data_IF_680216869621
#
_entry.id   IF_680216869621
#
_cell.length_a   1.000
_cell.length_b   1.000
_cell.length_c   1.000
_cell.angle_alpha   90.00
_cell.angle_beta   90.00
_cell.angle_gamma   90.00
#
_symmetry.space_group_name_H-M   'P 1'
#
loop_
_entity.id
_entity.type
_entity.pdbx_description
1 polymer ?
#
# COMPACT_ATOMS: atom_id res chain seq x y z
N UNK A 1 20.99 -17.22 20.40
CA UNK A 1 21.98 -16.14 19.86
C UNK A 1 21.22 -15.06 18.37
N UNK A 2 21.63 -13.69 18.37
CA UNK A 2 20.93 -12.93 17.29
C UNK A 2 21.81 -12.95 15.92
N UNK A 3 20.50 -13.72 15.21
CA UNK A 3 20.92 -13.83 13.70
C UNK A 3 20.50 -12.43 13.19
N UNK A 4 21.10 -11.36 13.46
CA UNK A 4 21.12 -10.13 12.67
C UNK A 4 21.30 -10.64 11.13
N UNK A 5 20.50 -10.07 10.08
CA UNK A 5 20.83 -10.20 8.64
C UNK A 5 22.08 -9.17 8.52
N UNK A 6 23.60 -9.71 7.89
CA UNK A 6 24.38 -9.23 7.82
C UNK A 6 24.43 -8.91 6.79
N UNK A 7 24.99 -7.67 6.39
CA UNK A 7 25.33 -6.50 5.24
C UNK A 7 26.67 -7.23 4.74
N UNK A 8 27.02 -7.51 3.07
CA UNK A 8 27.97 -8.03 2.37
C UNK A 8 28.77 -6.80 1.67
N UNK A 9 29.69 -7.08 1.33
CA UNK A 9 30.16 -6.01 0.46
C UNK A 9 30.74 -6.70 -0.87
N UNK A 10 30.94 -7.91 -1.09
CA UNK A 10 30.65 -8.71 -2.67
C UNK A 10 29.37 -8.79 -2.95
N UNK A 11 29.48 -8.72 -4.81
CA UNK A 11 28.27 -8.86 -5.03
C UNK A 11 28.43 -10.47 -5.71
N UNK A 12 27.04 -11.02 -5.76
CA UNK A 12 26.81 -11.88 -5.84
C UNK A 12 27.07 -12.66 -7.28
N UNK A 13 27.59 -13.88 -7.15
CA UNK A 13 27.96 -14.75 -8.77
C UNK A 13 26.60 -14.88 -9.16
N UNK A 14 25.69 -14.92 -8.91
CA UNK A 14 24.30 -15.13 -9.76
C UNK A 14 23.47 -14.01 -8.96
N UNK A 15 22.65 -13.69 -9.78
CA UNK A 15 21.59 -12.31 -9.24
C UNK A 15 20.23 -12.90 -10.60
N UNK A 16 19.28 -13.76 -9.60
CA UNK A 16 17.78 -13.47 -10.11
C UNK A 16 17.24 -12.38 -10.20
N UNK A 17 16.96 -11.99 -11.13
CA UNK A 17 16.35 -10.41 -11.76
C UNK A 17 15.25 -10.56 -12.20
N UNK A 18 13.92 -9.62 -11.58
CA UNK A 18 12.51 -9.58 -12.55
C UNK A 18 13.26 -8.69 -13.68
N UNK A 19 12.57 -9.29 -14.67
CA UNK A 19 12.54 -8.44 -16.51
C UNK A 19 12.77 -7.05 -16.40
N UNK A 20 13.33 -6.73 -17.44
CA UNK A 20 13.28 -5.40 -17.90
C UNK A 20 12.57 -4.40 -17.45
N UNK A 21 11.75 -4.79 -18.20
CA UNK A 21 10.17 -3.46 -17.62
C UNK A 21 10.15 -3.86 -16.30
N UNK A 22 9.81 -5.00 -15.68
CA UNK A 22 9.60 -4.50 -13.65
C UNK A 22 10.81 -3.51 -13.51
N UNK A 23 12.09 -3.84 -13.70
CA UNK A 23 13.06 -2.94 -12.77
C UNK A 23 13.31 -1.43 -13.18
N UNK A 24 12.57 -1.03 -14.94
CA UNK A 24 11.98 -0.14 -15.37
C UNK A 24 11.33 0.92 -14.70
N UNK A 25 10.30 0.18 -14.03
CA UNK A 25 8.81 0.68 -13.38
C UNK A 25 9.33 0.90 -11.94
N UNK A 26 9.94 0.13 -11.74
CA UNK A 26 10.54 0.14 -10.06
C UNK A 26 11.33 1.35 -9.79
N UNK A 27 12.28 1.34 -10.71
CA UNK A 27 13.28 2.71 -11.09
C UNK A 27 12.61 3.98 -11.52
N UNK A 28 11.37 3.96 -12.26
CA UNK A 28 11.04 5.12 -12.28
C UNK A 28 9.90 5.47 -11.47
N UNK A 29 9.46 4.49 -10.18
CA UNK A 29 8.90 4.90 -9.09
C UNK A 29 9.97 5.14 -7.81
N UNK A 30 10.97 4.56 -8.16
CA UNK A 30 12.11 5.21 -7.12
C UNK A 30 12.34 7.08 -7.24
N UNK A 31 12.45 6.90 -8.68
CA UNK A 31 12.90 8.38 -9.08
C UNK A 31 11.95 9.16 -9.21
N UNK A 32 10.86 9.31 -9.52
CA UNK A 32 9.56 10.33 -8.76
C UNK A 32 9.15 10.31 -7.50
N UNK A 33 8.97 9.37 -6.46
CA UNK A 33 9.18 9.53 -5.11
C UNK A 33 10.41 10.51 -4.24
N UNK A 34 11.77 9.92 -5.07
CA UNK A 34 12.90 10.66 -4.42
C UNK A 34 13.14 12.11 -5.11
N UNK A 35 12.89 12.29 -6.24
CA UNK A 35 12.66 13.73 -7.11
C UNK A 35 11.92 14.40 -6.53
N UNK A 36 10.70 13.80 -6.35
CA UNK A 36 9.61 14.87 -6.30
C UNK A 36 10.06 15.24 -4.48
N UNK A 37 9.96 14.47 -3.81
CA UNK A 37 10.10 14.47 -2.39
C UNK A 37 11.23 15.71 -2.07
N UNK A 38 12.84 15.89 -2.62
CA UNK A 38 13.92 16.96 -2.73
C UNK A 38 13.30 18.00 -3.36
N UNK A 39 12.41 17.85 -4.50
CA UNK A 39 12.41 19.22 -5.12
C UNK A 39 10.60 20.08 -4.40
N UNK A 40 10.33 19.18 -3.84
CA UNK A 40 8.73 20.14 -2.40
C UNK A 40 9.68 20.12 -1.94
N UNK A 41 11.05 19.67 -1.12
CA UNK A 41 11.69 20.24 0.07
C UNK A 41 12.37 21.79 -0.32
N UNK A 42 13.09 21.07 -1.10
CA UNK A 42 14.04 22.66 -1.73
C UNK A 42 12.47 23.41 -2.06
N UNK A 43 11.52 23.40 -2.78
CA UNK A 43 10.71 25.02 -2.93
C UNK A 43 10.61 25.39 -1.60
N UNK A 44 10.03 24.40 -0.67
CA UNK A 44 9.51 24.77 0.82
C UNK A 44 10.78 25.96 1.62
N UNK A 45 11.81 25.59 1.10
CA UNK A 45 13.16 26.44 1.76
C UNK A 45 13.37 27.39 0.77
N UNK A 46 13.00 27.48 -0.50
CA UNK A 46 13.06 28.46 -1.68
C UNK A 46 12.08 29.99 -1.26
N UNK A 47 10.55 29.26 -0.40
CA UNK A 47 9.66 29.71 -0.50
C UNK A 47 9.56 30.21 1.29
N UNK A 48 10.49 29.54 2.06
CA UNK A 48 10.73 30.32 3.30
C UNK A 48 11.71 30.92 3.68
N UNK A 49 13.26 31.22 3.05
CA UNK A 49 14.10 31.96 3.24
C UNK A 49 13.70 32.72 1.83
N UNK A 50 13.68 33.01 1.01
CA UNK A 50 13.22 33.55 -0.08
C UNK A 50 13.01 35.37 0.56
N UNK A 51 11.83 35.17 1.48
CA UNK A 51 11.67 36.60 1.79
C UNK A 51 12.70 37.22 2.55
N UNK A 52 13.40 36.45 3.08
CA UNK A 52 14.77 36.87 4.05
C UNK A 52 16.17 37.58 3.23
N UNK A 53 16.60 36.97 2.23
CA UNK A 53 17.61 36.51 1.25
C UNK A 53 16.89 38.11 0.36
N UNK A 54 15.79 38.95 0.07
CA UNK A 54 15.38 39.94 -0.53
C UNK A 54 15.79 40.94 0.63
N UNK A 55 15.45 40.78 1.73
CA UNK A 55 15.69 41.53 3.01
C UNK A 55 17.55 41.86 2.94
N UNK A 56 18.12 40.72 2.92
CA UNK A 56 19.78 41.17 2.71
C UNK A 56 19.99 41.55 1.58
N UNK A 57 19.50 41.31 0.06
CA UNK A 57 20.11 42.09 -1.05
C UNK A 57 19.38 43.29 -0.96
N UNK A 58 18.67 44.04 -0.45
CA UNK A 58 17.92 45.62 -0.62
C UNK A 58 18.26 46.41 0.39
N UNK A 59 18.75 45.74 1.58
CA UNK A 59 19.94 46.86 2.87
C UNK A 59 21.17 46.81 2.48
N UNK A 60 22.08 47.76 2.14
CA UNK A 60 23.05 47.75 1.93
C UNK A 60 23.74 48.63 2.94
N UNK A 61 23.12 49.33 3.74
CA UNK A 61 24.40 50.16 4.71
C UNK A 61 23.86 50.29 6.27
N UNK A 62 23.43 49.62 7.01
CA UNK A 62 23.38 49.24 8.83
C UNK A 62 23.35 48.10 9.28
N UNK A 63 24.23 47.43 9.85
CA UNK A 63 23.70 45.53 10.36
C UNK A 63 23.12 45.81 11.14
N UNK A 64 22.81 46.61 12.20
CA UNK A 64 21.65 46.08 13.49
C UNK A 64 20.10 46.10 12.76
N UNK A 65 19.81 47.24 11.93
CA UNK A 65 18.31 47.48 11.44
C UNK A 65 18.22 45.91 10.65
N UNK A 66 19.23 46.11 9.84
CA UNK A 66 18.86 44.49 8.69
C UNK A 66 18.79 43.31 9.32
N UNK A 67 19.51 43.31 10.95
CA UNK A 67 19.15 42.05 11.78
C UNK A 67 17.93 42.22 12.31
N UNK A 68 17.17 43.13 12.74
CA UNK A 68 16.09 43.23 13.41
C UNK A 68 15.18 42.67 11.92
N UNK A 69 15.24 43.31 11.13
CA UNK A 69 14.08 43.10 9.93
C UNK A 69 14.21 41.99 9.63
N UNK A 70 15.24 41.02 9.58
CA UNK A 70 15.55 39.57 8.76
C UNK A 70 15.20 38.73 9.99
N UNK A 71 15.10 38.92 11.42
CA UNK A 71 14.12 38.51 12.03
C UNK A 71 12.45 38.71 12.37
N UNK A 72 12.27 39.51 11.83
CA UNK A 72 11.09 39.92 12.07
C UNK A 72 10.77 39.35 10.90
N UNK A 73 10.98 39.26 9.85
CA UNK A 73 10.45 38.67 8.38
C UNK A 73 10.65 37.34 8.36
N UNK A 74 11.51 36.40 9.31
CA UNK A 74 11.82 35.18 9.64
C UNK A 74 10.46 34.62 10.33
N UNK A 75 10.55 35.74 11.30
CA UNK A 75 9.48 35.51 12.53
C UNK A 75 7.74 34.95 11.99
N UNK A 76 7.45 36.06 10.99
CA UNK A 76 6.13 36.12 10.31
C UNK A 76 6.07 35.00 8.84
N UNK A 77 7.08 33.98 8.58
CA UNK A 77 7.05 32.96 7.94
C UNK A 77 6.00 32.00 8.51
N UNK A 78 5.66 31.32 7.60
CA UNK A 78 4.35 30.14 7.80
C UNK A 78 5.75 28.79 7.92
N UNK A 79 5.74 28.01 9.34
CA UNK A 79 6.83 27.25 9.25
C UNK A 79 6.40 25.80 8.75
N UNK A 80 4.36 25.75 8.99
CA UNK A 80 3.92 24.57 8.69
C UNK A 80 4.42 23.85 7.16
N UNK A 81 4.55 24.97 6.26
CA UNK A 81 5.05 24.23 4.84
C UNK A 81 6.61 23.05 5.09
N UNK A 82 7.28 24.01 5.68
CA UNK A 82 8.72 23.34 5.93
C UNK A 82 8.81 22.39 6.53
N UNK A 83 7.70 22.15 7.90
CA UNK A 83 7.76 20.62 8.47
C UNK A 83 7.17 20.00 7.71
N UNK A 84 6.34 20.51 6.86
CA UNK A 84 5.84 19.40 5.83
C UNK A 84 6.84 18.87 5.47
N UNK A 85 7.70 19.58 4.33
CA UNK A 85 8.45 19.05 3.67
C UNK A 85 9.62 18.32 4.38
N UNK A 86 9.82 18.20 5.56
CA UNK A 86 10.32 17.47 6.33
C UNK A 86 9.97 16.21 6.48
N UNK A 87 8.69 16.32 7.12
CA UNK A 87 7.81 15.11 7.00
C UNK A 87 7.69 14.45 5.80
N UNK A 88 7.54 15.17 4.60
CA UNK A 88 7.71 14.40 3.09
C UNK A 88 8.73 13.92 3.00
N UNK A 89 9.79 14.51 3.27
CA UNK A 89 11.05 13.54 3.40
C UNK A 89 11.08 12.31 3.67
N UNK A 90 11.03 12.02 4.88
CA UNK A 90 10.97 10.67 5.86
C UNK A 90 10.20 9.83 5.55
N UNK A 91 8.86 10.19 4.71
CA UNK A 91 7.67 9.33 4.09
C UNK A 91 8.23 9.12 3.33
N UNK A 92 8.85 9.81 2.46
CA UNK A 92 9.32 9.61 1.10
C UNK A 92 10.50 8.41 1.20
N UNK A 93 11.22 8.42 2.31
CA UNK A 93 12.56 7.31 2.19
C UNK A 93 11.67 6.29 3.00
N UNK A 94 10.62 6.15 3.86
CA UNK A 94 10.05 5.22 4.12
C UNK A 94 9.44 4.45 3.09
N UNK A 95 8.40 4.96 2.35
CA UNK A 95 7.97 4.58 1.38
C UNK A 95 8.99 4.45 0.41
N UNK A 96 10.45 4.72 -0.27
CA UNK A 96 11.13 4.26 -0.77
C UNK A 96 11.62 2.98 -0.68
N UNK A 97 11.88 2.73 1.03
CA UNK A 97 12.22 1.22 1.68
C UNK A 97 11.61 0.09 1.33
N UNK A 98 9.84 0.68 1.20
CA UNK A 98 8.99 -0.38 0.81
C UNK A 98 8.98 -0.58 -0.38
N UNK A 99 9.19 0.43 -1.21
CA UNK A 99 9.05 0.11 -2.76
C UNK A 99 10.37 -0.48 -3.30
N UNK A 100 11.57 -0.92 -2.35
CA UNK A 100 12.48 -1.39 -2.38
C UNK A 100 12.27 -3.52 -1.91
N UNK A 101 11.45 -3.14 -1.25
CA UNK A 101 10.85 -4.79 -0.25
C UNK A 101 10.28 -5.35 -1.35
N UNK A 102 9.75 -4.22 -1.98
CA UNK A 102 8.26 -4.91 -3.26
C UNK A 102 9.46 -5.82 -4.06
N UNK A 103 9.51 -7.00 -4.73
CA UNK A 103 9.87 -7.67 -5.53
C UNK A 103 11.50 -7.49 -5.76
N UNK A 104 12.29 -7.32 -4.47
CA UNK A 104 13.66 -7.33 -4.38
C UNK A 104 14.53 -8.04 -5.06
N UNK A 105 15.35 -8.16 -6.01
CA UNK A 105 16.46 -8.74 -6.73
C UNK A 105 16.89 -9.69 -5.36
N UNK A 106 17.39 -10.74 -5.67
CA UNK A 106 17.17 -12.01 -4.92
C UNK A 106 18.90 -12.85 -5.42
N UNK A 107 19.78 -13.80 -4.60
CA UNK A 107 20.41 -14.34 -4.79
C UNK A 107 20.75 -15.29 -3.45
N UNK A 108 21.23 -16.91 -4.49
CA UNK A 108 21.17 -17.97 -3.45
C UNK A 108 23.21 -17.60 -2.90
N UNK A 109 23.18 -18.02 -1.49
CA UNK A 109 24.54 -17.92 -1.05
C UNK A 109 24.86 -19.10 -0.27
N UNK A 110 25.47 -19.68 0.40
CA UNK A 110 25.68 -20.90 1.32
C UNK A 110 25.17 -20.75 2.53
N UNK A 111 25.28 -19.34 3.11
CA UNK A 111 25.05 -18.65 4.74
C UNK A 111 23.61 -18.44 4.74
N UNK A 112 22.72 -18.21 3.09
CA UNK A 112 21.39 -17.69 3.54
C UNK A 112 20.92 -17.44 2.20
N UNK A 113 19.62 -16.71 2.01
CA UNK A 113 19.26 -16.58 1.12
C UNK A 113 19.47 -14.19 1.06
N UNK A 114 20.16 -13.98 -0.06
CA UNK A 114 20.73 -12.87 -0.09
C UNK A 114 19.85 -11.65 -0.88
N UNK A 115 19.33 -11.03 -0.33
CA UNK A 115 17.86 -9.87 -0.82
C UNK A 115 18.70 -8.59 -0.76
N UNK A 116 18.69 -7.88 -2.24
CA UNK A 116 18.87 -7.07 -2.24
C UNK A 116 17.87 -5.41 -1.94
N UNK A 117 18.47 -4.86 -1.31
CA UNK A 117 17.27 -3.65 -0.23
C UNK A 117 18.09 -2.40 -1.26
N UNK A 118 17.45 -1.44 -1.51
CA UNK A 118 17.73 -0.55 -2.48
C UNK A 118 19.51 -0.88 -3.22
N UNK A 119 19.99 -0.67 -2.74
CA UNK A 119 21.77 -1.04 -3.17
C UNK A 119 22.52 -1.80 -2.45
N UNK A 120 22.08 -1.94 -1.31
CA UNK A 120 22.95 -3.09 -0.10
C UNK A 120 22.30 -4.35 -0.33
N UNK A 121 23.57 -5.58 -0.65
CA UNK A 121 22.92 -6.88 -0.16
C UNK A 121 22.94 -6.99 0.78
N UNK A 122 21.82 -7.50 1.51
CA UNK A 122 21.38 -8.39 3.03
C UNK A 122 21.30 -10.06 2.79
N UNK A 123 22.45 -10.74 3.50
CA UNK A 123 22.08 -12.28 3.79
C UNK A 123 21.03 -12.85 4.73
N UNK A 124 19.94 -13.18 4.83
CA UNK A 124 18.86 -13.41 5.21
C UNK A 124 19.28 -15.11 5.24
N UNK A 125 19.49 -15.57 7.05
CA UNK A 125 20.29 -16.84 6.92
C UNK A 125 19.04 -17.70 7.03
N UNK A 126 19.37 -18.91 6.08
CA UNK A 126 19.04 -19.88 6.03
C UNK A 126 17.71 -20.35 7.71
N UNK A 127 18.47 -20.63 8.91
CA UNK A 127 17.79 -20.82 9.93
C UNK A 127 16.96 -19.88 10.15
N UNK A 128 16.65 -18.07 9.62
CA UNK A 128 16.02 -17.25 9.98
C UNK A 128 14.68 -17.40 9.42
N UNK A 129 14.75 -18.23 8.16
CA UNK A 129 13.18 -18.50 7.85
C UNK A 129 12.86 -19.68 8.61
N UNK A 130 11.05 -19.24 7.96
CA UNK A 130 10.07 -20.39 8.89
C UNK A 130 9.23 -20.70 7.61
N UNK A 131 8.67 -19.88 6.90
CA UNK A 131 7.50 -20.28 5.87
C UNK A 131 8.10 -19.79 4.85
N UNK A 132 7.27 -21.06 3.76
CA UNK A 132 7.17 -20.56 2.24
C UNK A 132 5.75 -21.09 2.10
N UNK A 133 4.90 -19.77 1.72
CA UNK A 133 3.27 -19.92 1.37
C UNK A 133 3.45 -19.35 0.03
N UNK A 134 2.88 -20.35 -0.70
CA UNK A 134 2.90 -20.35 -2.07
C UNK A 134 0.84 -20.01 -2.70
N UNK A 135 1.15 -19.55 -3.58
CA UNK A 135 -0.56 -19.17 -4.45
C UNK A 135 -0.56 -19.10 -6.16
N UNK A 136 -1.58 -20.11 -5.99
CA UNK A 136 -1.36 -20.32 -7.30
C UNK A 136 -2.28 -19.04 -8.01
N UNK A 137 -2.00 -18.50 -9.03
CA UNK A 137 -2.99 -17.98 -9.43
C UNK A 137 -3.51 -17.74 -11.47
N UNK A 138 -2.99 -19.18 -11.79
CA UNK A 138 -3.56 -19.69 -13.01
C UNK A 138 -2.35 -19.35 -14.03
N UNK A 139 -2.60 -20.12 -15.25
CA UNK A 139 -1.76 -20.22 -16.91
C UNK A 139 0.18 -20.10 -15.81
N UNK A 140 0.24 -20.76 -15.34
CA UNK A 140 1.78 -21.30 -14.74
C UNK A 140 2.15 -19.53 -13.80
N UNK A 141 1.78 -19.01 -13.54
CA UNK A 141 1.46 -17.84 -12.16
C UNK A 141 1.97 -18.43 -10.74
N UNK A 142 2.33 -18.15 -10.28
CA UNK A 142 3.12 -18.18 -8.70
C UNK A 142 3.08 -17.13 -8.04
N UNK A 143 2.47 -16.65 -6.56
CA UNK A 143 2.69 -15.82 -5.86
C UNK A 143 3.64 -16.76 -4.71
N UNK A 144 4.68 -16.32 -4.36
CA UNK A 144 5.58 -17.04 -3.27
C UNK A 144 5.78 -15.82 -2.63
N UNK A 145 5.46 -16.41 -0.96
CA UNK A 145 5.80 -15.26 -0.03
C UNK A 145 6.62 -16.12 1.09
N UNK A 146 7.83 -15.52 1.07
CA UNK A 146 8.95 -16.18 2.14
C UNK A 146 8.69 -15.68 3.44
N UNK A 147 8.58 -15.87 4.90
CA UNK A 147 8.72 -15.54 6.00
C UNK A 147 9.59 -16.04 6.79
N UNK A 148 10.30 -15.25 7.81
CA UNK A 148 10.79 -15.55 9.20
C UNK A 148 10.98 -14.45 9.97
N UNK A 149 11.84 -14.75 10.70
CA UNK A 149 12.63 -13.84 11.79
C UNK A 149 14.02 -12.61 11.51
N UNK A 150 13.98 -12.50 10.20
CA UNK A 150 15.53 -11.53 10.20
C UNK A 150 15.35 -10.33 10.51
N UNK A 151 14.64 -9.46 10.90
CA UNK A 151 15.25 -8.23 11.53
C UNK A 151 14.01 -7.63 12.31
N UNK A 152 14.15 -7.01 13.43
CA UNK A 152 13.53 -6.07 14.34
C UNK A 152 12.79 -4.61 13.62
N UNK A 153 13.32 -4.31 12.64
CA UNK A 153 12.95 -2.93 12.11
C UNK A 153 12.61 -2.96 10.72
N UNK A 154 12.52 -3.97 10.20
CA UNK A 154 11.62 -4.11 8.59
C UNK A 154 10.47 -3.88 9.00
N UNK A 155 9.74 -2.67 8.68
CA UNK A 155 8.53 -2.03 8.29
C UNK A 155 8.30 -2.49 7.43
N UNK A 156 8.61 -2.60 6.34
CA UNK A 156 8.26 -3.25 4.54
C UNK A 156 8.02 -4.18 4.97
N UNK A 157 8.95 -5.55 4.68
CA UNK A 157 8.74 -6.87 4.83
C UNK A 157 7.87 -7.51 5.65
N UNK A 158 7.30 -6.56 6.86
CA UNK A 158 6.19 -6.95 7.83
C UNK A 158 4.86 -6.13 6.76
N UNK A 159 4.94 -5.36 6.03
CA UNK A 159 3.66 -4.30 5.03
C UNK A 159 3.07 -4.96 3.99
N UNK A 160 4.54 -5.91 3.72
CA UNK A 160 4.07 -6.98 2.19
C UNK A 160 3.23 -8.20 2.95
N UNK A 161 3.84 -8.93 3.88
CA UNK A 161 2.97 -9.66 4.55
C UNK A 161 1.34 -9.54 5.08
N UNK A 162 1.63 -8.29 5.46
CA UNK A 162 -0.21 -7.62 6.02
C UNK A 162 -0.79 -7.41 4.73
N UNK A 163 -0.29 -6.80 3.80
CA UNK A 163 -1.12 -6.42 2.44
C UNK A 163 -1.70 -7.61 1.56
N UNK A 164 -0.56 -8.74 1.95
CA UNK A 164 -1.04 -10.20 1.52
C UNK A 164 -1.94 -10.95 2.03
N UNK A 165 -2.16 -10.08 3.45
CA UNK A 165 -3.14 -11.45 5.04
C UNK A 165 -2.49 -12.03 5.33
N UNK A 166 -1.10 -12.56 5.29
CA UNK A 166 -0.02 -13.39 6.12
C UNK A 166 0.48 -12.82 7.10
N UNK A 167 -0.62 -11.54 7.84
CA UNK A 167 0.32 -11.57 9.03
C UNK A 167 1.34 -10.12 8.93
N UNK A 168 1.44 -10.20 10.68
CA UNK A 168 3.00 -9.02 10.42
C UNK A 168 4.14 -9.68 10.41
N UNK A 169 4.18 -11.02 10.35
CA UNK A 169 5.93 -11.55 10.01
C UNK A 169 6.09 -10.96 8.93
N UNK A 170 7.68 -10.28 8.92
CA UNK A 170 8.42 -10.32 7.61
C UNK A 170 8.30 -11.59 6.69
N UNK A 171 7.92 -10.65 5.55
CA UNK A 171 8.12 -11.68 4.29
C UNK A 171 8.28 -11.07 3.45
N UNK A 172 9.34 -12.22 1.84
CA UNK A 172 9.79 -11.13 0.78
C UNK A 172 8.89 -12.29 -0.18
N UNK A 173 8.22 -10.97 -0.94
CA UNK A 173 7.06 -11.47 -1.60
C UNK A 173 8.03 -12.01 -3.57
N UNK A 174 7.82 -13.01 -3.79
CA UNK A 174 8.33 -13.91 -5.13
C UNK A 174 7.14 -14.04 -6.24
N UNK A 175 7.39 -13.57 -7.67
CA UNK A 175 6.66 -14.32 -8.50
C UNK A 175 7.28 -15.22 -9.67
N UNK A 176 6.60 -15.85 -10.01
CA UNK A 176 6.88 -16.47 -11.54
C UNK A 176 7.61 -15.51 -12.46
N UNK A 177 7.53 -14.40 -12.57
CA UNK A 177 8.04 -13.19 -13.51
C UNK A 177 9.10 -13.20 -13.45
N UNK A 178 10.26 -13.59 -11.99
CA UNK A 178 11.77 -14.21 -11.68
C UNK A 178 12.46 -14.89 -12.82
N UNK A 179 13.03 -14.46 -13.22
CA UNK A 179 14.25 -15.45 -14.22
C UNK A 179 14.67 -16.69 -13.27
N UNK A 180 14.22 -17.77 -13.92
CA UNK A 180 14.95 -19.13 -13.70
C UNK A 180 13.97 -19.29 -12.08
N UNK A 181 13.06 -19.02 -12.10
CA UNK A 181 11.97 -18.99 -10.89
C UNK A 181 11.55 -20.67 -10.27
N UNK A 182 11.32 -21.76 -11.04
CA UNK A 182 11.64 -22.91 -10.72
C UNK A 182 12.80 -23.58 -9.77
N UNK A 183 13.78 -23.56 -10.83
CA UNK A 183 15.34 -23.96 -9.96
C UNK A 183 15.32 -23.48 -8.52
N UNK A 184 15.09 -21.68 -8.68
CA UNK A 184 15.30 -21.29 -7.77
C UNK A 184 14.35 -21.90 -6.26
N UNK A 185 13.11 -22.04 -6.61
CA UNK A 185 12.61 -22.58 -5.55
C UNK A 185 13.24 -23.79 -5.16
N UNK A 186 13.44 -24.76 -5.93
CA UNK A 186 13.86 -26.10 -5.51
C UNK A 186 14.65 -26.18 -4.89
N UNK A 187 15.69 -24.90 -5.06
CA UNK A 187 17.13 -24.87 -3.99
C UNK A 187 16.83 -24.20 -2.81
N UNK A 188 15.31 -23.57 -3.24
CA UNK A 188 15.21 -22.30 -1.66
C UNK A 188 14.17 -23.65 -0.46
N UNK A 189 13.70 -24.56 -1.36
CA UNK A 189 13.30 -25.49 -0.36
C UNK A 189 14.47 -26.81 0.17
N UNK A 190 15.25 -26.92 -0.61
CA UNK A 190 16.31 -28.23 -0.67
C UNK A 190 16.86 -27.14 0.93
N UNK A 191 17.39 -26.19 0.76
CA UNK A 191 18.16 -25.57 1.92
C UNK A 191 17.55 -25.28 2.85
N UNK A 192 16.25 -25.12 3.09
CA UNK A 192 15.08 -24.74 3.86
C UNK A 192 14.81 -26.14 5.24
N UNK A 193 14.83 -26.82 4.26
CA UNK A 193 14.70 -28.23 4.75
C UNK A 193 15.78 -28.66 5.56
N UNK A 194 17.04 -28.10 5.04
CA UNK A 194 18.30 -28.27 5.51
C UNK A 194 18.78 -27.77 6.82
N UNK A 195 18.38 -26.61 6.67
CA UNK A 195 18.66 -25.81 7.84
C UNK A 195 17.51 -25.52 9.14
N UNK A 196 16.22 -25.82 9.12
CA UNK A 196 15.42 -26.16 9.43
C UNK A 196 14.42 -27.11 10.07
N UNK A 197 14.34 -27.00 10.88
CA UNK A 197 14.20 -28.19 11.92
C UNK A 197 12.58 -28.69 11.54
N UNK A 198 11.93 -27.48 11.50
CA UNK A 198 10.18 -27.90 11.18
C UNK A 198 9.95 -26.33 10.19
N UNK A 199 10.41 -26.47 8.69
CA UNK A 199 10.10 -25.51 8.13
C UNK A 199 8.27 -25.70 7.33
N UNK A 200 7.54 -24.59 7.72
CA UNK A 200 6.01 -24.71 7.18
C UNK A 200 6.18 -23.97 5.53
N UNK A 201 5.62 -25.49 4.66
CA UNK A 201 5.07 -25.52 3.39
C UNK A 201 3.85 -25.06 3.23
N UNK A 202 3.56 -23.86 2.95
CA UNK A 202 1.51 -23.68 2.68
C UNK A 202 1.62 -23.52 1.43
N UNK A 203 1.46 -24.68 0.60
CA UNK A 203 1.27 -24.26 -0.91
C UNK A 203 -0.44 -24.13 -1.03
N UNK A 204 -0.83 -23.89 0.08
CA UNK A 204 -2.73 -24.14 0.12
C UNK A 204 -2.84 -21.99 0.04
N UNK A 205 -1.79 -21.91 0.89
CA UNK A 205 -1.82 -20.40 0.78
C UNK A 205 -2.79 -18.91 -0.13
N UNK A 206 -4.20 -18.82 0.64
CA UNK A 206 -4.69 -18.13 -0.13
C UNK A 206 -4.90 -16.47 0.09
N UNK A 207 -4.24 -15.58 -0.87
CA UNK A 207 -3.79 -13.87 -0.35
C UNK A 207 -5.44 -13.59 -0.88
N UNK A 208 -6.58 -13.24 -0.37
CA UNK A 208 -7.41 -12.13 -1.12
C UNK A 208 -7.13 -10.83 -1.77
N UNK A 209 -6.27 -10.21 -0.83
CA UNK A 209 -6.03 -9.08 -1.54
C UNK A 209 -5.32 -9.08 -2.82
N UNK A 210 -3.95 -10.28 -3.58
CA UNK A 210 -3.70 -10.64 -4.48
C UNK A 210 -5.18 -11.18 -5.27
N UNK A 211 -5.65 -12.26 -5.12
CA UNK A 211 -7.03 -12.72 -5.88
C UNK A 211 -7.87 -11.53 -6.60
N UNK A 212 -8.61 -10.70 -5.41
CA UNK A 212 -8.98 -9.33 -6.08
C UNK A 212 -8.18 -8.51 -6.54
N UNK A 213 -6.87 -8.30 -6.81
CA UNK A 213 -6.01 -7.57 -7.53
C UNK A 213 -6.19 -8.44 -9.36
N UNK A 214 -5.73 -9.97 -9.47
CA UNK A 214 -5.43 -10.44 -10.27
C UNK A 214 -6.28 -10.87 -10.99
N UNK A 215 -7.39 -11.74 -10.17
CA UNK A 215 -8.56 -12.40 -10.41
C UNK A 215 -9.60 -12.09 -10.32
N UNK A 216 -10.37 -10.81 -9.89
CA UNK A 216 -11.20 -10.70 -9.20
C UNK A 216 -12.52 -11.07 -9.32
N UNK A 217 -12.97 -11.83 -10.90
CA UNK A 217 -14.35 -12.52 -10.96
C UNK A 217 -13.93 -13.66 -10.17
N UNK A 218 -13.35 -14.18 -9.84
CA UNK A 218 -13.37 -15.62 -9.44
C UNK A 218 -12.84 -15.40 -7.60
N UNK A 219 -12.27 -14.45 -7.41
CA UNK A 219 -12.25 -14.07 -6.12
C UNK A 219 -13.54 -13.82 -5.45
N UNK A 220 -14.21 -12.82 -5.97
CA UNK A 220 -15.96 -12.09 -5.74
C UNK A 220 -16.60 -13.35 -5.41
N UNK A 221 -16.49 -14.45 -6.47
CA UNK A 221 -17.41 -15.72 -6.46
C UNK A 221 -17.18 -16.69 -5.66
N UNK A 222 -15.92 -16.64 -5.03
CA UNK A 222 -15.44 -17.21 -3.98
C UNK A 222 -15.91 -16.63 -2.23
N UNK A 223 -16.15 -15.57 -2.17
CA UNK A 223 -16.21 -14.64 -1.33
C UNK A 223 -18.01 -14.69 -1.11
N UNK A 224 -18.36 -14.77 -2.45
CA UNK A 224 -19.91 -14.73 -2.60
C UNK A 224 -20.44 -16.31 -1.78
N UNK A 225 -19.92 -17.34 -2.41
CA UNK A 225 -19.98 -18.38 -1.86
C UNK A 225 -19.78 -18.78 -0.57
N UNK A 226 -18.48 -18.44 -0.04
CA UNK A 226 -18.39 -18.24 1.48
C UNK A 226 -19.68 -17.19 2.74
N UNK A 227 -19.98 -16.44 1.97
CA UNK A 227 -20.79 -15.62 2.29
C UNK A 227 -22.61 -16.49 2.64
N UNK A 228 -22.68 -17.23 1.42
CA UNK A 228 -23.81 -17.93 1.42
C UNK A 228 -23.99 -19.10 2.30
N UNK A 229 -23.01 -20.13 1.71
CA UNK A 229 -22.98 -21.49 2.20
C UNK A 229 -22.02 -22.04 3.84
N UNK A 230 -21.05 -21.71 4.29
CA UNK A 230 -20.44 -21.49 5.21
C UNK A 230 -20.29 -20.55 6.49
N UNK A 231 -20.68 -19.51 5.72
CA UNK A 231 -20.98 -18.29 7.09
C UNK A 231 -19.84 -17.92 7.23
N UNK A 232 -20.06 -16.59 7.86
CA UNK A 232 -18.00 -16.20 8.74
C UNK A 232 -18.26 -15.80 9.91
N UNK A 233 -17.35 -16.61 10.47
CA UNK A 233 -16.72 -16.36 12.20
C UNK A 233 -17.24 -15.26 12.90
N UNK A 234 -17.43 -14.89 13.97
CA UNK A 234 -17.40 -13.51 14.44
C UNK A 234 -16.69 -12.65 14.87
N UNK A 235 -15.88 -13.28 15.13
CA UNK A 235 -14.06 -12.86 15.08
C UNK A 235 -13.63 -12.39 13.90
N UNK A 236 -13.85 -12.98 12.91
CA UNK A 236 -12.81 -12.46 11.57
C UNK A 236 -13.89 -11.54 11.15
N UNK A 237 -15.12 -11.67 11.48
CA UNK A 237 -16.06 -10.43 10.71
C UNK A 237 -16.04 -9.12 11.09
N UNK A 238 -15.74 -9.21 12.77
CA UNK A 238 -15.48 -7.71 12.93
C UNK A 238 -14.03 -7.34 12.85
N UNK A 239 -12.59 -8.09 12.73
CA UNK A 239 -11.66 -7.59 12.11
C UNK A 239 -11.94 -7.22 10.69
N UNK A 240 -12.29 -8.09 9.85
CA UNK A 240 -12.25 -7.74 8.34
C UNK A 240 -13.32 -6.54 8.52
N UNK A 241 -14.31 -6.28 8.86
CA UNK A 241 -15.21 -5.07 8.67
C UNK A 241 -14.55 -3.63 9.15
N UNK A 242 -13.20 -3.97 10.36
CA UNK A 242 -12.35 -2.74 11.25
C UNK A 242 -11.55 -2.67 9.98
N UNK A 243 -10.86 -3.27 9.54
CA UNK A 243 -9.42 -3.19 9.38
C UNK A 243 -9.34 -2.39 7.81
N UNK A 244 -10.26 -2.73 6.85
CA UNK A 244 -10.06 -2.30 5.75
C UNK A 244 -10.96 -0.74 5.88
N UNK A 245 -11.61 0.05 6.36
CA UNK A 245 -12.16 1.42 6.27
C UNK A 245 -11.04 1.94 7.35
N UNK A 246 -10.99 1.32 8.57
CA UNK A 246 -9.63 1.88 9.52
C UNK A 246 -8.25 2.19 9.02
N UNK A 247 -8.15 1.45 7.93
CA UNK A 247 -7.09 1.55 7.24
C UNK A 247 -7.28 2.56 5.71
N UNK A 248 -8.07 2.98 5.60
CA UNK A 248 -8.28 4.04 4.25
C UNK A 248 -8.60 5.24 5.08
N UNK A 249 -8.74 5.17 6.58
CA UNK A 249 -8.80 6.68 6.82
C UNK A 249 -7.97 7.15 7.05
N UNK A 250 -7.09 5.93 8.49
CA UNK A 250 -5.92 5.80 8.75
C UNK A 250 -4.65 7.09 7.46
N UNK A 251 -5.19 6.48 6.12
CA UNK A 251 -4.44 6.50 5.05
C UNK A 251 -4.65 7.84 4.63
N UNK A 252 -5.67 8.39 3.91
CA UNK A 252 -6.58 9.89 4.30
C UNK A 252 -5.82 11.03 5.26
N UNK A 253 -6.02 10.35 6.71
CA UNK A 253 -5.49 11.58 7.54
C UNK A 253 -3.31 11.99 7.23
N UNK A 254 -3.36 10.72 7.40
CA UNK A 254 -1.70 10.91 7.26
C UNK A 254 -1.79 12.16 5.61
N UNK A 255 -2.58 11.97 4.58
CA UNK A 255 -2.49 13.14 3.64
C UNK A 255 -2.57 14.19 3.69
N UNK A 256 -3.80 14.29 4.65
CA UNK A 256 -4.29 15.82 5.35
C UNK A 256 -3.31 16.38 6.11
N UNK A 257 -2.84 15.50 7.01
CA UNK A 257 -1.60 15.99 8.00
C UNK A 257 -0.36 16.85 6.78
N UNK A 258 0.11 16.08 5.63
CA UNK A 258 0.92 16.47 5.21
C UNK A 258 0.66 17.86 4.24
N UNK A 259 -0.40 17.88 3.57
CA UNK A 259 -1.15 19.01 2.71
C UNK A 259 -1.42 20.21 3.53
N UNK A 260 -1.98 19.52 4.79
CA UNK A 260 -2.41 20.43 5.58
C UNK A 260 -4.04 20.81 5.14
N UNK A 261 -4.98 21.79 6.31
CA UNK A 261 -6.29 21.77 5.86
C UNK A 261 -6.99 22.41 7.69
N UNK A 262 -7.96 22.78 7.49
CA UNK A 262 -9.29 23.08 8.40
C UNK A 262 -9.34 21.54 8.77
N UNK A 263 -9.56 21.97 10.34
CA UNK A 263 -9.54 21.37 11.79
C UNK A 263 -10.46 19.85 11.75
N UNK A 264 -11.79 20.58 10.85
CA UNK A 264 -12.78 19.77 10.51
C UNK A 264 -12.36 18.52 9.47
N UNK A 265 -11.92 18.68 8.37
CA UNK A 265 -11.70 17.65 7.27
C UNK A 265 -10.99 16.20 8.16
N UNK A 266 -10.38 16.31 9.23
CA UNK A 266 -10.28 14.63 9.18
C UNK A 266 -11.67 13.86 10.04
N UNK A 267 -12.64 14.60 10.45
CA UNK A 267 -13.87 14.45 11.08
C UNK A 267 -14.61 13.98 9.72
N UNK A 268 -14.75 14.84 8.95
CA UNK A 268 -15.58 14.83 7.72
C UNK A 268 -14.73 13.48 6.72
N UNK A 269 -13.92 13.44 6.79
CA UNK A 269 -13.32 11.88 6.06
C UNK A 269 -13.30 10.70 7.22
N UNK A 270 -13.49 10.52 8.50
CA UNK A 270 -14.01 9.53 8.79
C UNK A 270 -15.15 9.52 8.82
N UNK A 271 -16.21 10.45 8.82
CA UNK A 271 -17.88 10.39 8.61
C UNK A 271 -18.12 9.89 7.36
N UNK A 272 -17.12 10.19 6.02
CA UNK A 272 -17.89 10.29 4.91
C UNK A 272 -17.25 8.45 4.60
N UNK A 273 -16.20 7.71 5.40
CA UNK A 273 -15.50 6.56 4.96
C UNK A 273 -16.86 5.73 5.63
N UNK A 274 -17.05 6.54 6.59
CA UNK A 274 -18.60 5.05 7.64
C UNK A 274 -19.62 5.46 7.24
N UNK A 275 -19.89 6.47 6.34
CA UNK A 275 -21.09 6.72 5.79
C UNK A 275 -21.10 5.96 4.27
N UNK A 276 -19.88 6.17 3.46
CA UNK A 276 -19.64 5.23 2.28
C UNK A 276 -19.75 3.28 2.61
N UNK A 277 -19.66 3.20 3.42
CA UNK A 277 -19.21 1.87 4.42
C UNK A 277 -20.99 1.38 4.46
N UNK A 278 -21.61 2.08 5.38
CA UNK A 278 -22.69 1.71 5.67
C UNK A 278 -24.15 1.94 4.61
N UNK A 279 -23.74 3.09 3.67
CA UNK A 279 -24.72 3.00 2.34
C UNK A 279 -24.35 1.93 1.63
N UNK A 280 -23.35 1.59 0.99
CA UNK A 280 -22.54 0.17 0.32
C UNK A 280 -23.27 -1.32 0.91
N UNK A 281 -23.36 -1.18 2.33
CA UNK A 281 -23.67 -2.67 2.75
C UNK A 281 -25.28 -2.38 2.93
N UNK A 282 -26.23 -1.36 3.30
CA UNK A 282 -27.04 -1.22 2.66
C UNK A 282 -28.14 -1.74 1.69
N UNK A 283 -26.91 -0.77 0.43
CA UNK A 283 -27.28 -0.99 -0.82
C UNK A 283 -27.53 -2.60 -1.61
N UNK A 284 -26.42 -3.15 -0.75
CA UNK A 284 -25.86 -4.50 -1.38
C UNK A 284 -27.71 -5.34 -0.68
N UNK A 285 -27.72 -5.02 0.64
CA UNK A 285 -29.26 -5.38 1.39
C UNK A 285 -30.43 -5.59 0.74
N UNK A 286 -30.38 -4.26 0.17
CA UNK A 286 -31.67 -3.57 0.06
C UNK A 286 -31.83 -4.05 -1.94
N UNK A 287 -30.59 -4.77 -2.32
CA UNK A 287 -30.91 -5.30 -3.60
C UNK A 287 -31.36 -6.82 -3.54
N UNK A 288 -30.85 -7.61 -2.09
CA UNK A 288 -31.46 -8.74 -1.72
C UNK A 288 -33.01 -8.75 -1.50
N UNK A 289 -33.93 -7.75 -1.21
CA UNK A 289 -34.93 -8.21 -1.63
C UNK A 289 -35.96 -7.39 -2.66
N UNK A 290 -35.14 -6.74 -3.79
CA UNK A 290 -35.45 -6.79 -5.43
C UNK A 290 -35.72 -7.97 -5.35
N UNK A 291 -33.93 -8.66 -5.51
CA UNK A 291 -33.95 -10.04 -6.63
C UNK A 291 -33.57 -11.11 -5.76
N UNK A 292 -34.62 -11.05 -4.65
CA UNK A 292 -34.71 -12.27 -3.59
C UNK A 292 -33.69 -13.07 -3.45
N UNK A 293 -32.52 -12.72 -3.01
CA UNK A 293 -31.70 -13.11 -2.22
C UNK A 293 -31.45 -13.58 -1.08
N UNK A 294 -30.65 -14.16 -1.22
CA UNK A 294 -30.61 -14.93 0.51
C UNK A 294 -29.45 -14.16 1.59
N UNK A 295 -29.30 -12.92 1.06
CA UNK A 295 -28.02 -12.24 1.84
C UNK A 295 -28.68 -11.43 3.20
N UNK A 296 -28.10 -11.89 4.03
CA UNK A 296 -28.47 -10.92 5.21
C UNK A 296 -27.96 -9.49 5.37
N UNK A 297 -28.24 -8.60 6.36
CA UNK A 297 -27.58 -7.04 6.68
C UNK A 297 -26.07 -7.49 6.84
N UNK A 298 -25.81 -8.19 7.92
CA UNK A 298 -24.73 -8.94 8.27
C UNK A 298 -23.28 -9.47 7.13
N UNK A 299 -23.89 -10.21 6.61
CA UNK A 299 -23.36 -10.54 5.32
C UNK A 299 -22.60 -8.95 4.17
N UNK A 300 -23.67 -8.73 4.09
CA UNK A 300 -23.43 -7.79 2.68
C UNK A 300 -22.66 -6.30 3.77
N UNK A 301 -22.59 -6.37 5.05
CA UNK A 301 -22.11 -5.09 5.81
C UNK A 301 -20.07 -5.96 5.87
N UNK A 302 -20.12 -7.07 5.75
CA UNK A 302 -18.91 -7.90 5.19
C UNK A 302 -18.45 -7.75 4.18
N UNK A 303 -18.84 -8.02 3.02
CA UNK A 303 -18.73 -8.49 1.84
C UNK A 303 -18.49 -7.22 0.72
N UNK A 304 -19.15 -5.83 1.01
CA UNK A 304 -18.86 -4.62 0.75
C UNK A 304 -17.16 -4.34 1.23
N UNK A 305 -16.88 -4.22 2.45
CA UNK A 305 -15.46 -4.00 2.53
C UNK A 305 -14.05 -4.74 2.18
N UNK A 306 -14.39 -6.05 1.90
CA UNK A 306 -13.73 -7.07 1.52
C UNK A 306 -13.71 -6.84 0.14
N UNK A 307 -14.45 -6.76 -0.70
CA UNK A 307 -14.70 -6.62 -2.07
C UNK A 307 -13.56 -5.22 -2.19
N UNK A 308 -13.90 -4.19 -1.05
CA UNK A 308 -12.89 -3.11 -1.44
C UNK A 308 -11.43 -3.28 -0.93
N UNK A 309 -10.53 -4.38 -0.61
CA UNK A 309 -9.27 -4.32 -0.70
C UNK A 309 -8.81 -3.47 -1.40
N UNK A 310 -8.96 -4.12 -2.69
CA UNK A 310 -7.68 -3.75 -3.61
C UNK A 310 -7.55 -1.92 -3.61
N UNK A 311 -8.75 -1.46 -3.37
CA UNK A 311 -8.75 0.47 -2.77
C UNK A 311 -7.88 0.42 -2.04
N UNK A 312 -7.78 0.09 -0.71
CA UNK A 312 -6.82 -0.17 0.22
C UNK A 312 -5.66 0.03 -0.29
N UNK A 313 -5.43 -1.29 -0.75
CA UNK A 313 -3.70 -1.09 -1.73
C UNK A 313 -3.45 0.06 -2.55
N UNK A 314 -4.00 0.57 -3.25
CA UNK A 314 -4.13 1.78 -3.85
C UNK A 314 -3.73 2.91 -2.89
N UNK A 315 -4.27 3.30 -2.21
CA UNK A 315 -4.57 3.83 -0.78
C UNK A 315 -2.61 4.70 -0.79
N UNK A 316 -2.14 2.86 -0.28
CA UNK A 316 -1.07 3.38 -0.29
C UNK A 316 -0.04 4.08 -1.25
N UNK A 317 0.56 3.94 -2.18
CA UNK A 317 0.96 4.59 -3.27
C UNK A 317 0.47 5.98 -3.72
N UNK A 318 -0.62 6.49 -3.48
CA UNK A 318 -1.51 7.26 -4.02
C UNK A 318 -0.86 8.37 -2.29
N UNK A 319 -0.78 8.20 -0.69
CA UNK A 319 -0.30 8.39 0.29
C UNK A 319 1.43 8.98 0.18
N UNK A 320 2.35 7.78 -0.48
CA UNK A 320 3.66 7.64 -0.96
C UNK A 320 3.84 8.68 -1.80
N UNK A 321 2.92 9.18 -2.79
CA UNK A 321 2.98 10.51 -4.10
C UNK A 321 2.74 11.90 -3.08
N UNK A 322 1.38 11.51 -2.53
CA UNK A 322 1.22 13.29 -2.08
C UNK A 322 2.31 13.59 -1.11
N UNK A 323 2.45 12.45 -0.47
CA UNK A 323 3.74 12.58 0.73
C UNK A 323 4.92 12.88 0.19
N UNK A 324 5.53 12.53 -0.94
CA UNK A 324 6.72 13.16 -1.71
C UNK A 324 6.44 14.46 -2.63
N UNK A 325 5.23 15.13 -2.18
CA UNK A 325 4.50 16.61 -2.64
C UNK A 325 4.31 16.71 -4.34
N UNK A 326 3.59 15.18 -4.59
CA UNK A 326 3.82 14.71 -6.26
C UNK A 326 2.35 14.63 -5.87
N UNK A 327 1.27 15.54 -5.82
CA UNK A 327 -0.10 16.01 -5.58
C UNK A 327 -1.05 15.39 -7.12
N UNK A 328 -0.81 15.94 -7.96
CA UNK A 328 -1.67 15.73 -9.50
C UNK A 328 -1.06 14.14 -9.54
N UNK A 329 0.54 13.34 -9.78
CA UNK A 329 0.29 12.06 -10.05
C UNK A 329 -1.09 11.18 -8.45
N UNK A 330 -0.69 11.32 -7.40
CA UNK A 330 -1.49 11.00 -6.61
C UNK A 330 -3.08 10.78 -6.15
N UNK A 331 -3.09 12.50 -7.03
CA UNK A 331 -4.83 12.46 -7.40
C UNK A 331 -5.58 11.50 -8.68
N UNK A 332 -4.46 11.18 -9.61
CA UNK A 332 -4.47 10.17 -10.81
C UNK A 332 -4.56 8.87 -9.99
N UNK A 333 -3.73 8.35 -9.29
CA UNK A 333 -3.80 7.22 -8.57
C UNK A 333 -5.41 7.05 -7.73
N UNK A 334 -5.66 8.32 -7.14
CA UNK A 334 -6.83 8.25 -6.22
C UNK A 334 -7.99 8.16 -7.48
N UNK A 335 -7.98 8.47 -8.78
CA UNK A 335 -8.71 8.10 -9.75
C UNK A 335 -9.04 6.68 -9.83
N UNK A 336 -7.44 6.39 -10.25
CA UNK A 336 -7.60 4.80 -10.80
C UNK A 336 -8.25 3.96 -9.76
N UNK A 337 -8.02 4.56 -8.35
CA UNK A 337 -8.95 3.61 -7.21
C UNK A 337 -10.56 3.78 -7.26
N UNK A 338 -10.98 4.71 -7.77
CA UNK A 338 -12.72 4.97 -8.00
C UNK A 338 -12.68 4.12 -8.91
N UNK A 339 -12.22 4.23 -9.94
CA UNK A 339 -12.50 3.40 -11.13
C UNK A 339 -12.63 1.75 -11.01
N UNK A 340 -11.20 1.38 -10.37
CA UNK A 340 -11.34 0.07 -9.26
C UNK A 340 -12.34 -0.46 -8.33
N UNK A 341 -12.63 0.74 -7.37
CA UNK A 341 -13.80 0.47 -6.55
C UNK A 341 -15.13 -0.04 -7.44
N UNK A 342 -15.40 0.90 -8.41
CA UNK A 342 -16.94 0.90 -9.35
C UNK A 342 -16.98 -0.96 -9.78
N UNK A 343 -15.67 -1.34 -10.62
CA UNK A 343 -15.42 -2.27 -11.06
C UNK A 343 -15.99 -3.53 -10.43
N UNK A 344 -14.90 -3.12 -8.80
CA UNK A 344 -15.05 -4.48 -8.13
C UNK A 344 -16.83 -4.43 -7.01
N UNK A 345 -17.74 -3.61 -7.25
CA UNK A 345 -19.04 -3.51 -6.63
C UNK A 345 -19.47 -3.46 -7.73
N UNK A 346 -19.40 -3.44 -9.05
CA UNK A 346 -20.26 -4.02 -10.17
C UNK A 346 -20.30 -4.97 -10.20
N UNK A 347 -18.99 -5.80 -10.04
CA UNK A 347 -18.89 -7.78 -10.19
C UNK A 347 -19.34 -7.77 -8.71
N UNK A 348 -19.06 -7.47 -7.95
CA UNK A 348 -19.51 -7.89 -6.97
C UNK A 348 -21.33 -8.06 -6.91
N UNK A 349 -21.96 -6.87 -7.54
CA UNK A 349 -23.27 -7.17 -7.39
C UNK A 349 -23.87 -7.85 -8.57
N UNK A 350 -23.12 -8.26 -9.36
CA UNK A 350 -23.47 -9.37 -10.45
C UNK A 350 -23.24 -10.77 -9.75
N UNK A 351 -22.39 -10.72 -9.47
CA UNK A 351 -22.14 -12.88 -8.64
C UNK A 351 -23.18 -12.80 -7.88
N UNK A 352 -23.36 -11.71 -6.71
CA UNK A 352 -24.61 -11.97 -5.54
C UNK A 352 -25.33 -12.35 -5.69
N UNK A 353 -25.95 -11.65 -6.93
CA UNK A 353 -27.78 -12.11 -7.94
C UNK A 353 -27.44 -12.56 -8.90
N UNK A 354 -26.63 -13.43 -9.57
CA UNK A 354 -25.86 -13.95 -10.73
C UNK A 354 -27.12 -13.33 -11.94
N UNK A 355 -26.53 -12.12 -11.86
CA UNK A 355 -27.34 -10.95 -12.83
C UNK A 355 -26.20 -10.78 -14.17
N UNK A 356 -26.82 -11.29 -15.47
CA UNK A 356 -26.19 -10.87 -16.44
C UNK A 356 -25.74 -9.76 -16.95
N UNK A 357 -26.80 -8.46 -16.64
CA UNK A 357 -26.65 -7.24 -16.70
C UNK A 357 -25.97 -6.14 -15.63
N UNK A 358 -25.20 -5.33 -15.75
CA UNK A 358 -24.69 -4.17 -15.03
C UNK A 358 -25.54 -3.44 -14.38
N UNK A 359 -26.92 -3.30 -15.11
CA UNK A 359 -27.98 -2.08 -14.91
C UNK A 359 -28.09 -2.09 -13.24
N UNK A 360 -28.52 -3.21 -12.71
CA UNK A 360 -28.71 -3.39 -11.21
C UNK A 360 -27.61 -2.41 -10.47
N UNK A 361 -26.50 -2.46 -10.89
CA UNK A 361 -25.30 -2.33 -9.97
C UNK A 361 -24.77 -0.94 -10.31
N UNK A 362 -25.73 -0.05 -11.22
CA UNK A 362 -25.36 1.57 -11.07
C UNK A 362 -25.38 1.99 -10.35
N UNK A 363 -26.71 2.08 -9.35
CA UNK A 363 -26.99 2.91 -8.53
C UNK A 363 -25.91 3.02 -7.09
N UNK A 364 -25.07 1.63 -7.24
CA UNK A 364 -24.15 1.43 -6.56
C UNK A 364 -22.61 1.95 -6.61
N UNK A 365 -22.65 1.90 -8.11
CA UNK A 365 -20.99 2.41 -8.82
C UNK A 365 -21.27 4.14 -8.71
N UNK A 366 -22.40 4.95 -9.25
CA UNK A 366 -22.76 6.20 -8.69
C UNK A 366 -22.95 7.16 -7.26
N UNK A 367 -22.85 5.85 -6.13
CA UNK A 367 -23.14 6.47 -4.73
C UNK A 367 -21.38 5.97 -3.98
N UNK A 368 -20.84 5.07 -4.78
CA UNK A 368 -19.79 5.23 -4.20
C UNK A 368 -19.01 6.33 -4.98
N UNK A 369 -19.01 6.30 -5.98
CA UNK A 369 -18.04 7.40 -6.82
C UNK A 369 -18.31 8.64 -6.63
N UNK A 370 -19.63 8.98 -6.36
CA UNK A 370 -19.90 10.20 -5.13
C UNK A 370 -18.71 10.18 -4.05
N UNK A 371 -19.34 9.34 -2.87
CA UNK A 371 -18.83 9.38 -1.47
C UNK A 371 -17.07 9.37 -2.29
N UNK A 372 -16.15 8.42 -2.68
CA UNK A 372 -14.88 9.04 -3.31
C UNK A 372 -14.25 10.07 -3.86
N UNK A 373 -15.28 10.67 -4.58
CA UNK A 373 -14.77 12.19 -5.42
C UNK A 373 -15.06 13.29 -4.01
N UNK A 374 -16.02 13.22 -3.35
CA UNK A 374 -15.85 14.29 -1.99
C UNK A 374 -14.66 14.14 -1.47
N UNK A 375 -14.19 12.68 -0.61
CA UNK A 375 -12.89 12.10 -0.19
C UNK A 375 -12.10 12.89 -0.49
N UNK A 376 -11.63 12.60 -2.06
CA UNK A 376 -10.47 13.22 -2.78
C UNK A 376 -10.64 14.43 -2.98
N UNK A 377 -11.46 15.01 -2.94
CA UNK A 377 -12.29 16.62 -3.11
C UNK A 377 -11.44 16.77 -1.47
N UNK A 378 -11.75 16.90 -1.11
CA UNK A 378 -11.24 17.09 0.58
C UNK A 378 -10.21 16.65 0.83
N UNK A 379 -9.48 15.75 0.49
CA UNK A 379 -7.85 15.93 0.57
C UNK A 379 -6.89 15.99 -0.63
N UNK A 380 -7.44 17.28 -1.30
CA UNK A 380 -6.70 17.53 -2.82
C UNK A 380 -7.31 18.83 -2.91
N UNK A 381 -8.18 19.49 -2.09
CA UNK A 381 -8.43 20.61 -1.93
C UNK A 381 -8.61 21.23 -0.94
N UNK A 382 -6.80 21.70 -0.91
CA UNK A 382 -5.92 22.52 -0.38
C UNK A 382 -6.92 23.82 0.31
#
# INVERSE_FOLDING_TARGET
>A
MSSAAAVVEGAPTYVLSYSRRVRLVRGAVFFLLAGGAIANWVLAWIRFAGPAVQVILVTTAELEPTMRLLADTLALQPLRPLLAAHLSLLLAAWALSIAGDLLPDLALADDGLMVRRLRRWTVVPWGSLRAVRAMHLGDERYLVLVQGKWTRLAAGPRLVSLLLGAGATPGILLTSAMRDFLPFMERLYHEMSAAVAEPIYDDDFYSLPAALVLDPANALDSLVDQAREDGWPLSLSVQAMAAVPAGLIVVQLLILLLRGGALWKPLALAGLCGLEWAMGALYLYALTEMFQGRVEFREAALLYPLAQVPRALLALPMAMLAGAGLGFPAAAVGLASVLWAVLLTTLLVQRLYRLKSMLPAVPGALLQTFYQFLILAIVFNA
#
